data_IF_258598819635
#
_entry.id   IF_258598819635
#
_cell.length_a   1.000
_cell.length_b   1.000
_cell.length_c   1.000
_cell.angle_alpha   90.00
_cell.angle_beta   90.00
_cell.angle_gamma   90.00
#
_symmetry.space_group_name_H-M   'P 1'
#
loop_
_entity.id
_entity.type
_entity.pdbx_description
1 polymer ?
#
# COMPACT_ATOMS: atom_id res chain seq x y z
N UNK A 1 6.96 23.05 1.96
CA UNK A 1 6.77 21.86 2.97
C UNK A 1 6.23 20.79 2.18
N UNK A 2 6.15 19.40 2.50
CA UNK A 2 5.97 18.98 1.83
C UNK A 2 4.00 18.64 2.36
N UNK A 3 3.21 18.37 1.54
CA UNK A 3 1.96 17.94 1.84
C UNK A 3 1.72 16.88 2.68
N UNK A 4 0.80 15.91 3.64
CA UNK A 4 0.83 15.10 4.23
C UNK A 4 0.30 13.80 2.87
N UNK A 5 -0.70 14.36 2.17
CA UNK A 5 -0.92 13.53 0.98
C UNK A 5 0.13 13.09 0.50
N UNK A 6 1.45 13.89 0.37
CA UNK A 6 2.60 13.65 -0.94
C UNK A 6 3.40 12.68 0.57
N UNK A 7 3.40 12.95 1.83
CA UNK A 7 4.29 11.97 2.78
C UNK A 7 3.52 10.58 2.94
N UNK A 8 2.06 10.60 2.78
CA UNK A 8 1.50 9.35 2.69
C UNK A 8 1.70 8.54 1.41
N UNK A 9 1.53 8.66 0.61
CA UNK A 9 2.16 8.58 -0.94
C UNK A 9 3.35 7.80 -0.65
N UNK A 10 4.55 8.81 -0.34
CA UNK A 10 5.65 8.03 -0.36
C UNK A 10 5.96 6.51 0.64
N UNK A 11 5.11 6.77 1.47
CA UNK A 11 4.69 5.59 2.63
C UNK A 11 4.55 4.36 2.27
N UNK A 12 3.28 4.61 1.06
CA UNK A 12 2.51 3.86 -0.18
C UNK A 12 3.80 2.92 -0.78
N UNK A 13 4.25 3.95 -1.46
CA UNK A 13 5.82 3.67 -2.48
C UNK A 13 6.68 2.63 -1.20
N UNK A 14 6.93 3.34 -0.26
CA UNK A 14 7.66 2.56 0.50
C UNK A 14 7.42 0.87 0.81
N UNK A 15 6.08 0.88 1.30
CA UNK A 15 5.60 -0.56 1.41
C UNK A 15 5.13 -1.25 0.35
N UNK A 16 5.22 -0.72 -0.88
CA UNK A 16 5.46 -1.61 -2.15
C UNK A 16 7.01 -2.12 -2.77
N UNK A 17 7.31 -0.90 -2.12
CA UNK A 17 9.24 -0.99 -3.27
C UNK A 17 10.23 -1.48 -2.32
N UNK A 18 10.11 -1.34 -1.27
CA UNK A 18 11.03 -1.72 -0.37
C UNK A 18 11.08 -3.72 -0.50
N UNK A 19 12.72 -3.57 -0.20
CA UNK A 19 12.64 -5.42 0.18
C UNK A 19 13.02 -5.25 1.42
N UNK A 20 11.59 -6.08 1.68
CA UNK A 20 11.28 -6.39 2.87
C UNK A 20 11.99 -7.57 3.93
N UNK A 21 12.56 -8.20 2.58
CA UNK A 21 13.71 -9.22 3.46
C UNK A 21 14.87 -9.08 3.80
N UNK A 22 15.26 -7.63 2.98
CA UNK A 22 16.53 -7.25 3.49
C UNK A 22 16.04 -6.11 4.82
N UNK A 23 15.21 -5.68 4.70
CA UNK A 23 15.15 -4.24 5.44
C UNK A 23 13.80 -4.83 6.74
N UNK A 24 13.89 -5.87 7.35
CA UNK A 24 12.54 -6.26 8.30
C UNK A 24 11.60 -5.29 9.11
N UNK A 25 13.15 -4.01 9.53
CA UNK A 25 12.26 -3.40 10.62
C UNK A 25 11.29 -2.38 9.72
N UNK A 26 11.36 -2.55 8.65
CA UNK A 26 10.66 -0.84 8.08
C UNK A 26 9.27 -1.37 8.26
N UNK A 27 8.98 -2.87 8.43
CA UNK A 27 7.49 -3.38 8.88
C UNK A 27 6.84 -2.78 9.59
N UNK A 28 7.62 -2.37 10.70
CA UNK A 28 6.76 -2.42 11.66
C UNK A 28 7.24 -0.30 12.19
N UNK A 29 7.84 0.03 11.00
CA UNK A 29 7.63 1.91 10.86
C UNK A 29 6.75 1.94 10.33
N UNK A 30 6.40 1.17 9.20
CA UNK A 30 5.22 1.50 8.34
C UNK A 30 2.98 0.73 8.67
N UNK A 31 3.46 -0.31 9.28
CA UNK A 31 2.13 -1.46 9.71
C UNK A 31 2.35 -1.43 10.96
N UNK A 32 1.13 -0.68 11.87
CA UNK A 32 0.43 -0.69 13.04
C UNK A 32 0.17 -1.87 13.83
N UNK A 33 0.52 -2.25 15.02
CA UNK A 33 0.08 -3.89 15.71
C UNK A 33 -1.40 -4.18 15.52
N UNK A 34 -2.31 -3.20 15.09
CA UNK A 34 -3.76 -3.44 14.61
C UNK A 34 -3.82 -3.66 13.41
N UNK A 35 -2.82 -3.86 12.59
CA UNK A 35 -3.36 -3.83 11.03
C UNK A 35 -3.65 -4.91 10.57
N UNK A 36 -4.94 -4.57 9.74
CA UNK A 36 -5.80 -5.60 9.09
C UNK A 36 -5.88 -5.24 7.41
N UNK A 37 -6.14 -6.22 6.63
CA UNK A 37 -6.56 -6.08 4.70
C UNK A 37 -7.64 -6.69 4.63
N UNK A 38 -8.45 -5.88 3.77
CA UNK A 38 -8.96 -7.09 2.64
C UNK A 38 -8.62 -6.85 1.08
N UNK A 39 -8.15 -7.46 0.65
CA UNK A 39 -7.77 -8.02 -0.48
C UNK A 39 -8.38 -7.40 -1.76
N UNK A 40 -7.79 -7.85 -2.39
CA UNK A 40 -8.85 -7.74 -4.17
C UNK A 40 -9.70 -8.46 -4.17
N UNK A 41 -10.10 -9.80 -3.80
CA UNK A 41 -10.86 -11.06 -3.69
C UNK A 41 -11.83 -10.88 -2.43
N UNK A 42 -11.37 -9.96 -1.84
CA UNK A 42 -12.44 -9.92 -0.85
C UNK A 42 -12.27 -10.48 0.98
N UNK A 43 -10.59 -11.15 0.55
CA UNK A 43 -10.02 -11.81 1.99
C UNK A 43 -9.85 -10.92 3.09
N UNK A 44 -10.57 -11.01 4.51
CA UNK A 44 -9.45 -10.68 5.33
C UNK A 44 -8.34 -11.42 5.48
N UNK A 45 -7.10 -10.85 5.71
CA UNK A 45 -5.85 -11.13 5.93
C UNK A 45 -5.30 -10.30 6.93
N UNK A 46 -4.82 -10.81 8.15
CA UNK A 46 -4.73 -10.19 9.56
C UNK A 46 -2.56 -9.58 9.33
N UNK A 47 -2.27 -9.00 9.97
CA UNK A 47 -0.78 -8.53 9.82
C UNK A 47 -0.05 -9.28 9.50
N UNK A 48 -0.29 -10.77 10.22
CA UNK A 48 1.27 -11.86 10.33
C UNK A 48 0.85 -12.11 8.74
N UNK A 49 -0.13 -12.31 8.34
CA UNK A 49 -0.57 -12.82 6.89
C UNK A 49 -0.04 -11.94 5.87
N UNK A 50 -0.20 -10.71 6.01
CA UNK A 50 0.32 -9.81 5.00
C UNK A 50 2.04 -9.39 5.38
N UNK A 51 2.41 -9.41 6.22
CA UNK A 51 3.95 -9.17 6.50
C UNK A 51 4.45 -10.44 6.28
N UNK A 52 3.98 -11.53 6.42
CA UNK A 52 4.63 -13.10 5.72
C UNK A 52 5.16 -12.58 3.94
N UNK A 53 3.66 -12.51 3.50
CA UNK A 53 3.44 -12.19 2.13
C UNK A 53 4.43 -10.60 1.56
N UNK A 54 4.49 -9.87 2.16
CA UNK A 54 5.38 -8.75 2.30
C UNK A 54 6.96 -9.11 2.13
N UNK A 55 7.42 -10.39 2.84
CA UNK A 55 8.14 -10.44 3.45
C UNK A 55 9.26 -11.43 1.74
N UNK A 56 7.95 -12.19 0.84
CA UNK A 56 8.19 -12.81 -0.03
C UNK A 56 7.76 -12.54 -1.11
N UNK A 57 7.39 -11.18 -1.45
CA UNK A 57 6.79 -10.51 -2.72
C UNK A 57 8.27 -10.35 -3.60
N UNK A 58 7.86 -10.63 -4.89
CA UNK A 58 8.60 -10.08 -6.26
C UNK A 58 9.07 -8.67 -5.82
N UNK A 59 10.05 -8.31 -5.54
CA UNK A 59 11.01 -7.18 -5.70
C UNK A 59 10.93 -6.53 -6.71
N UNK A 60 10.93 -7.30 -8.17
CA UNK A 60 11.15 -6.34 -9.09
C UNK A 60 9.79 -6.04 -9.91
N UNK A 61 8.79 -6.09 -8.94
CA UNK A 61 7.50 -6.04 -9.55
C UNK A 61 7.57 -4.03 -8.96
N UNK A 62 6.96 -3.43 -9.99
CA UNK A 62 7.10 -2.32 -9.94
C UNK A 62 5.66 -1.61 -10.12
N UNK A 63 5.06 -0.84 -9.47
CA UNK A 63 3.63 -0.18 -9.13
C UNK A 63 3.80 1.50 -9.05
N UNK A 64 3.18 2.21 -10.12
CA UNK A 64 2.62 3.63 -9.55
C UNK A 64 1.13 3.79 -9.02
N UNK A 65 0.78 5.08 -8.54
CA UNK A 65 0.13 5.04 -7.64
C UNK A 65 -0.86 6.59 -8.51
N UNK A 66 -1.55 6.57 -9.04
CA UNK A 66 -2.39 7.33 -9.91
C UNK A 66 -3.48 7.83 -8.99
N UNK A 67 -4.07 9.07 -9.37
CA UNK A 67 -5.38 10.04 -8.85
C UNK A 67 -5.40 9.80 -7.45
N UNK A 68 -4.19 9.85 -6.86
CA UNK A 68 -3.82 9.73 -5.09
C UNK A 68 -4.26 11.02 -4.52
N UNK A 69 -5.54 10.86 -3.75
CA UNK A 69 -5.40 12.22 -2.83
C UNK A 69 -5.87 11.10 -1.25
N UNK A 70 -6.18 12.02 -0.70
CA UNK A 70 -6.44 11.42 0.98
C UNK A 70 -7.60 12.84 1.50
N UNK A 71 -8.19 11.97 2.45
CA UNK A 71 -9.33 12.54 3.02
C UNK A 71 -8.83 12.63 4.49
N UNK A 72 -8.83 13.69 5.44
CA UNK A 72 -8.86 13.62 6.44
C UNK A 72 -10.04 12.65 7.71
N UNK A 73 -9.88 12.29 8.63
CA UNK A 73 -10.97 11.53 9.25
C UNK A 73 -10.67 12.09 10.71
N UNK A 74 -9.35 12.31 11.19
CA UNK A 74 -9.67 13.50 12.52
C UNK A 74 -8.04 14.27 12.04
N UNK A 75 -7.80 14.88 13.28
CA UNK A 75 -6.32 15.46 13.76
C UNK A 75 -5.35 14.61 13.06
N UNK A 76 -5.09 13.00 13.81
CA UNK A 76 -4.28 12.18 13.73
C UNK A 76 -4.38 11.17 12.70
N UNK A 77 -5.37 11.06 11.66
CA UNK A 77 -6.22 9.91 10.88
C UNK A 77 -6.40 10.55 9.58
N UNK A 78 -6.09 9.54 8.69
CA UNK A 78 -5.92 9.87 7.10
C UNK A 78 -7.18 8.75 6.61
N UNK A 79 -7.81 8.70 5.46
CA UNK A 79 -7.49 7.72 4.37
C UNK A 79 -6.95 8.26 3.40
N UNK A 80 -6.12 7.14 2.67
CA UNK A 80 -6.09 7.32 1.17
C UNK A 80 -6.47 6.36 0.34
N UNK A 81 -6.83 6.76 -1.02
CA UNK A 81 -7.79 6.59 -2.12
C UNK A 81 -6.76 7.41 -2.89
N UNK A 82 -6.36 5.99 -4.09
CA UNK A 82 -5.56 5.63 -5.44
C UNK A 82 -6.19 4.38 -6.19
N UNK A 83 -6.09 5.21 -7.29
CA UNK A 83 -5.35 3.40 -8.54
C UNK A 83 -3.87 3.03 -8.68
N UNK A 84 -3.77 1.69 -8.04
CA UNK A 84 -2.65 1.27 -8.44
C UNK A 84 -2.12 0.51 -9.57
N UNK A 85 -1.27 0.81 -10.22
CA UNK A 85 -1.24 0.66 -11.43
C UNK A 85 0.19 -0.38 -11.58
N UNK A 86 0.21 -2.10 -11.82
CA UNK A 86 1.25 -2.90 -12.00
C UNK A 86 1.81 -2.50 -13.46
N UNK A 87 3.29 -2.18 -13.59
CA UNK A 87 3.80 -2.30 -14.34
C UNK A 87 4.39 -3.28 -14.80
N UNK A 88 3.90 -4.13 -15.85
CA UNK A 88 4.49 -5.01 -17.06
C UNK A 88 5.87 -5.44 -16.80
N UNK A 89 6.82 -6.47 -17.12
CA UNK A 89 8.03 -6.72 -17.60
C UNK A 89 7.37 -6.43 -19.17
N UNK A 90 8.59 -6.31 -20.24
CA UNK A 90 7.93 -5.67 -21.34
C UNK A 90 7.94 -7.24 -22.44
N UNK A 91 7.72 -8.35 -21.51
CA UNK A 91 8.25 -9.69 -22.37
C UNK A 91 6.59 -10.55 -22.55
N UNK A 92 5.64 -9.68 -22.23
CA UNK A 92 3.98 -10.24 -22.73
C UNK A 92 3.01 -9.67 -23.53
N UNK A 93 2.66 -10.14 -24.39
CA UNK A 93 1.71 -10.09 -25.99
C UNK A 93 1.23 -8.81 -25.59
N UNK A 94 1.23 -7.54 -26.51
CA UNK A 94 0.74 -6.16 -26.27
C UNK A 94 -1.32 -6.19 -25.88
N UNK A 95 -1.90 -7.34 -25.46
CA UNK A 95 -3.25 -7.57 -24.45
C UNK A 95 -3.60 -7.51 -23.24
N UNK A 96 -2.47 -7.67 -22.52
CA UNK A 96 -2.39 -8.17 -21.21
C UNK A 96 -3.14 -6.23 -20.61
N UNK A 97 -4.37 -6.56 -20.44
CA UNK A 97 -5.30 -5.45 -19.54
C UNK A 97 -4.28 -5.14 -18.30
N UNK A 98 -4.35 -3.69 -18.13
CA UNK A 98 -3.72 -3.37 -17.14
C UNK A 98 -4.01 -3.33 -15.80
N UNK A 99 -3.96 -4.65 -15.14
CA UNK A 99 -4.16 -5.19 -13.85
C UNK A 99 -4.39 -4.28 -12.33
N UNK A 100 -4.84 -3.17 -12.66
CA UNK A 100 -5.07 -2.20 -11.39
C UNK A 100 -5.67 -2.75 -10.81
N UNK A 101 -5.58 -2.09 -9.70
CA UNK A 101 -6.77 -1.77 -8.06
C UNK A 101 -7.31 -0.48 -7.86
N UNK A 102 -8.06 -0.59 -7.32
CA UNK A 102 -8.62 0.77 -6.89
C UNK A 102 -8.25 0.61 -4.84
N UNK A 103 -7.76 1.39 -4.69
CA UNK A 103 -7.32 0.87 -3.06
C UNK A 103 -7.45 2.18 -2.12
N UNK A 104 -7.83 1.99 -1.20
CA UNK A 104 -7.76 2.66 -0.01
C UNK A 104 -7.24 2.03 1.45
N UNK A 105 -6.21 3.04 2.02
CA UNK A 105 -5.32 2.78 3.14
C UNK A 105 -5.94 3.80 4.36
N UNK A 106 -5.94 3.31 5.41
CA UNK A 106 -6.34 4.43 6.63
C UNK A 106 -4.97 4.27 7.30
N UNK A 107 -4.46 5.30 7.53
CA UNK A 107 -3.26 5.63 8.44
C UNK A 107 -3.34 6.94 9.52
N UNK A 108 -2.67 6.10 10.37
CA UNK A 108 -3.15 7.02 11.86
C UNK A 108 -1.63 7.59 12.35
N UNK A 109 -1.24 8.69 12.77
CA UNK A 109 -0.17 9.13 13.07
C UNK A 109 -0.16 8.52 15.10
N UNK A 110 1.10 7.64 15.21
CA UNK A 110 1.71 7.55 16.69
C UNK A 110 2.37 7.97 16.66
N UNK A 111 2.75 9.02 17.63
CA UNK A 111 3.99 10.02 17.69
C UNK A 111 4.23 10.88 16.90
N UNK A 112 5.34 10.91 16.15
CA UNK A 112 5.66 11.19 14.75
C UNK A 112 5.83 10.68 13.68
N UNK A 113 5.65 9.16 13.71
CA UNK A 113 5.45 8.41 12.68
C UNK A 113 3.84 8.21 11.76
N UNK A 114 3.26 7.89 10.37
CA UNK A 114 2.25 7.62 10.50
C UNK A 114 1.87 6.04 10.10
N UNK A 115 1.33 5.09 10.49
CA UNK A 115 1.21 3.66 10.60
C UNK A 115 0.11 3.56 9.62
N UNK A 116 -0.11 2.48 9.35
CA UNK A 116 -1.02 1.99 8.76
C UNK A 116 -1.99 1.09 9.58
N UNK A 117 -3.17 1.30 9.40
CA UNK A 117 -4.04 0.31 10.12
C UNK A 117 -4.53 -0.24 9.55
N UNK A 118 -5.59 0.10 8.54
CA UNK A 118 -5.83 -1.00 7.51
C UNK A 118 -6.02 -0.47 6.28
N UNK A 119 -5.92 -1.48 5.02
CA UNK A 119 -6.07 -1.47 3.64
C UNK A 119 -7.38 -2.41 2.74
N UNK A 120 -7.14 -2.00 2.10
CA UNK A 120 -8.60 -2.31 0.74
C UNK A 120 -8.02 -1.96 -0.09
N UNK A 121 -7.91 -3.18 -1.09
CA UNK A 121 -7.83 -3.19 -2.58
C UNK A 121 -9.55 -3.64 -3.38
N UNK A 122 -9.85 -2.99 -4.30
CA UNK A 122 -11.24 -3.92 -5.34
C UNK A 122 -10.25 -3.77 -6.79
N UNK A 123 -10.58 -4.62 -7.43
CA UNK A 123 -9.95 -5.20 -8.79
C UNK A 123 -11.09 -3.85 -9.42
N UNK A 124 -10.63 -2.85 -10.24
CA UNK A 124 -10.67 -2.51 -11.57
C UNK A 124 -11.75 -3.69 -12.52
N UNK A 125 -12.44 -3.36 -12.55
CA UNK A 125 -13.54 -4.29 -14.21
C UNK A 125 -12.98 -3.48 -15.34
#
# INVERSE_FOLDING_TARGET
METIAAQIKQLELKLLHTDMQANPTVIDELLDSTFEEIDNNGQINTRQQVVSWLLNKDNAQQWSLQDFRIKRLSNNTVIAIYRAVKHEKATKTFNAVNSGSIRSSIWQRRGDQWKMVFHQATRSI
#
